data_IF_340951100185
#
_entry.id   IF_340951100185
#
_cell.length_a   1.000
_cell.length_b   1.000
_cell.length_c   1.000
_cell.angle_alpha   90.00
_cell.angle_beta   90.00
_cell.angle_gamma   90.00
#
_symmetry.space_group_name_H-M   'P 1'
#
loop_
_entity.id
_entity.type
_entity.pdbx_description
1 polymer ?
#
# COMPACT_ATOMS: atom_id res chain seq x y z
N UNK A 1 -2.63 13.88 -15.39
CA UNK A 1 -1.22 13.26 -14.67
C UNK A 1 -1.31 13.36 -13.82
N UNK A 2 -1.19 12.56 -12.82
CA UNK A 2 -1.31 12.80 -11.03
C UNK A 2 0.04 11.77 -10.53
N UNK A 3 0.33 11.01 -11.35
CA UNK A 3 1.39 9.96 -11.15
C UNK A 3 2.92 11.13 -10.62
N UNK A 4 2.90 12.26 -10.42
CA UNK A 4 3.71 12.76 -9.72
C UNK A 4 3.63 13.64 -8.51
N UNK A 5 2.76 13.93 -7.96
CA UNK A 5 1.75 15.12 -7.18
C UNK A 5 2.30 14.13 -5.61
N UNK A 6 2.51 15.22 -4.40
CA UNK A 6 2.25 14.30 -3.45
C UNK A 6 0.49 14.57 -3.30
N UNK A 7 0.09 13.68 -2.96
CA UNK A 7 -1.10 13.64 -2.10
C UNK A 7 -1.70 13.50 -0.94
N UNK A 8 -2.26 14.54 -0.16
CA UNK A 8 -2.86 14.95 1.10
C UNK A 8 -4.15 14.66 0.79
N UNK A 9 -5.00 13.48 1.66
CA UNK A 9 -6.30 13.36 2.38
C UNK A 9 -6.30 14.18 3.84
N UNK A 10 -7.69 14.22 4.40
CA UNK A 10 -7.89 15.02 5.79
C UNK A 10 -8.62 13.69 6.28
N UNK A 11 -8.04 12.91 7.41
CA UNK A 11 -8.23 11.75 7.79
C UNK A 11 -9.32 12.45 8.79
N UNK A 12 -10.62 12.02 9.38
CA UNK A 12 -11.45 12.11 10.19
C UNK A 12 -11.75 11.01 11.13
N UNK A 13 -12.58 11.17 12.34
CA UNK A 13 -12.80 9.87 12.99
C UNK A 13 -13.94 8.37 12.03
N UNK A 14 -14.58 8.75 11.64
CA UNK A 14 -15.29 8.30 10.57
C UNK A 14 -14.60 7.82 9.30
N UNK A 15 -13.19 7.93 8.87
CA UNK A 15 -12.82 7.90 7.83
C UNK A 15 -12.06 9.01 7.12
N UNK A 16 -12.39 9.34 6.29
CA UNK A 16 -11.69 10.29 5.29
C UNK A 16 -12.89 11.74 5.11
N UNK A 17 -12.57 12.90 5.04
CA UNK A 17 -13.44 14.25 4.87
C UNK A 17 -13.84 13.54 3.14
N UNK A 18 -15.26 13.33 3.09
CA UNK A 18 -16.05 14.32 2.09
C UNK A 18 -17.06 14.99 1.78
N UNK A 19 -17.02 15.73 0.85
CA UNK A 19 -17.84 16.85 0.73
C UNK A 19 -18.91 16.75 -0.62
N UNK A 20 -20.33 17.53 -0.13
CA UNK A 20 -21.29 17.67 -1.23
C UNK A 20 -20.78 18.44 -2.21
N UNK A 21 -20.63 18.32 -3.61
CA UNK A 21 -20.12 18.95 -4.43
C UNK A 21 -21.41 19.42 -5.58
N UNK A 22 -22.30 19.90 -5.34
CA UNK A 22 -23.17 20.38 -6.54
C UNK A 22 -22.74 21.47 -7.61
N UNK A 23 -21.61 21.44 -7.60
CA UNK A 23 -20.72 22.13 -9.22
C UNK A 23 -19.98 20.78 -9.90
N UNK A 24 -19.88 19.93 -8.93
CA UNK A 24 -19.10 18.38 -10.10
C UNK A 24 -20.29 17.83 -11.18
N UNK A 25 -19.94 17.89 -12.17
CA UNK A 25 -21.22 17.39 -13.50
C UNK A 25 -21.51 15.67 -12.76
N UNK A 26 -23.17 16.12 -12.73
CA UNK A 26 -24.26 14.89 -12.72
C UNK A 26 -25.42 14.93 -11.74
N UNK A 27 -26.67 14.52 -12.35
CA UNK A 27 -27.95 14.50 -11.53
C UNK A 27 -28.13 14.28 -10.44
N UNK A 28 -27.42 14.24 -9.48
CA UNK A 28 -27.68 14.03 -8.16
C UNK A 28 -26.83 14.54 -7.14
N UNK A 29 -27.41 14.58 -5.66
CA UNK A 29 -25.77 15.12 -4.61
C UNK A 29 -24.75 14.07 -4.73
N UNK A 30 -23.71 14.58 -5.32
CA UNK A 30 -22.31 14.37 -5.74
C UNK A 30 -21.78 14.33 -4.29
N UNK A 31 -21.24 13.19 -3.97
CA UNK A 31 -19.85 13.64 -2.94
C UNK A 31 -19.11 13.52 -3.43
N UNK A 32 -17.73 14.16 -3.07
CA UNK A 32 -16.11 14.66 -3.76
C UNK A 32 -15.55 13.84 -2.42
N UNK A 33 -14.58 12.99 -2.51
CA UNK A 33 -13.43 13.02 -1.66
C UNK A 33 -12.44 13.87 -1.51
N UNK A 34 -11.93 14.69 -0.62
CA UNK A 34 -11.07 15.90 -0.75
C UNK A 34 -9.66 15.23 -0.74
N UNK A 35 -9.02 16.20 -1.89
CA UNK A 35 -7.84 15.69 -1.98
C UNK A 35 -6.83 16.81 -1.95
N UNK A 36 -5.64 16.91 -1.80
CA UNK A 36 -4.74 18.24 -1.57
C UNK A 36 -3.31 18.02 -1.98
N UNK A 37 -2.93 18.55 -2.85
CA UNK A 37 -1.80 18.84 -3.70
C UNK A 37 -0.45 19.49 -2.83
N UNK A 38 -0.63 19.73 -1.29
CA UNK A 38 0.15 20.11 -0.86
C UNK A 38 -0.49 19.99 0.82
N UNK A 39 0.53 19.95 1.65
CA UNK A 39 -0.06 19.39 3.49
C UNK A 39 -0.58 21.15 3.83
N UNK A 40 -0.22 22.15 3.34
CA UNK A 40 -0.76 23.54 3.84
C UNK A 40 -2.09 23.71 3.06
N UNK A 41 -2.13 23.22 1.79
CA UNK A 41 -3.63 23.27 1.36
C UNK A 41 -4.42 22.48 2.04
N UNK A 42 -4.06 21.15 3.09
CA UNK A 42 -5.30 20.72 3.48
C UNK A 42 -5.34 21.58 4.94
N UNK A 43 -4.32 22.07 5.91
CA UNK A 43 -4.53 22.30 6.93
C UNK A 43 -4.95 23.83 6.58
N UNK A 44 -4.80 24.72 5.75
CA UNK A 44 -5.58 25.55 5.31
C UNK A 44 -7.22 25.37 5.40
N UNK A 45 -7.91 24.75 4.61
CA UNK A 45 -8.60 24.08 4.66
C UNK A 45 -9.64 23.51 5.30
N UNK A 46 -8.79 22.21 6.48
CA UNK A 46 -9.05 22.26 7.95
C UNK A 46 -9.60 23.65 8.62
N UNK A 47 -8.86 24.82 8.97
CA UNK A 47 -9.16 25.67 9.38
C UNK A 47 -10.36 26.85 9.23
N UNK A 48 -10.32 26.78 7.57
CA UNK A 48 -11.23 27.60 7.43
C UNK A 48 -12.78 26.80 7.50
N UNK A 49 -12.75 25.37 7.32
CA UNK A 49 -14.13 24.72 7.55
C UNK A 49 -14.38 24.65 9.44
N UNK A 50 -13.33 25.10 10.00
CA UNK A 50 -13.67 24.31 11.41
C UNK A 50 -13.90 22.70 11.61
N UNK A 51 -13.33 21.86 10.77
CA UNK A 51 -13.10 20.42 10.87
C UNK A 51 -12.30 19.98 12.20
N UNK A 52 -12.90 19.73 13.33
CA UNK A 52 -12.55 19.09 14.94
C UNK A 52 -12.13 17.83 14.22
N UNK A 53 -11.18 17.77 14.92
CA UNK A 53 -10.44 16.23 15.18
C UNK A 53 -9.82 15.71 14.19
N UNK A 54 -9.35 16.73 12.69
CA UNK A 54 -9.19 16.24 11.45
C UNK A 54 -7.33 16.56 11.46
N UNK A 55 -7.15 15.44 10.64
CA UNK A 55 -5.75 14.86 10.66
C UNK A 55 -5.35 14.74 9.35
N UNK A 56 -4.10 16.13 8.85
CA UNK A 56 -3.69 16.02 7.36
C UNK A 56 -2.96 14.60 7.33
N UNK A 57 -3.18 13.84 6.02
CA UNK A 57 -2.41 12.21 5.53
C UNK A 57 -1.98 12.79 5.09
N UNK A 58 -0.74 12.45 4.46
CA UNK A 58 0.20 12.19 2.83
C UNK A 58 -0.14 10.92 2.97
N UNK A 59 -0.67 10.56 1.61
CA UNK A 59 -0.63 9.55 0.71
C UNK A 59 0.53 9.28 -0.25
N UNK A 60 1.34 8.45 -0.13
CA UNK A 60 2.77 7.80 -0.08
C UNK A 60 2.61 7.18 -1.90
N UNK A 61 1.58 6.28 -2.63
CA UNK A 61 1.34 6.22 -3.64
C UNK A 61 -0.22 5.99 -4.00
N UNK A 62 -0.29 5.69 -5.19
CA UNK A 62 -1.41 5.25 -6.27
C UNK A 62 -2.37 4.62 -5.30
N UNK A 63 -1.86 3.79 -4.60
CA UNK A 63 -2.88 2.29 -3.97
C UNK A 63 -3.17 2.69 -2.23
N UNK A 64 -2.39 3.79 -2.30
CA UNK A 64 -2.81 4.08 -0.80
C UNK A 64 -4.21 4.86 -0.66
N UNK A 65 -4.14 6.02 -1.89
CA UNK A 65 -5.66 6.61 -2.58
C UNK A 65 -6.27 5.39 -3.20
N UNK A 66 -6.41 4.35 -3.80
CA UNK A 66 -7.22 3.49 -4.37
C UNK A 66 -7.72 2.84 -3.06
N UNK A 67 -7.26 2.45 -2.19
CA UNK A 67 -7.67 2.01 -0.48
C UNK A 67 -8.49 3.36 0.09
N UNK A 68 -8.34 4.68 -0.04
CA UNK A 68 -9.01 5.66 0.35
C UNK A 68 -10.01 5.48 -0.05
N UNK A 69 -9.87 5.79 -1.56
CA UNK A 69 -11.41 5.35 -2.81
C UNK A 69 -12.16 3.98 -2.32
N UNK A 70 -11.83 3.12 -1.73
CA UNK A 70 -12.52 2.16 -1.98
C UNK A 70 -13.36 1.65 -0.57
N UNK A 71 -12.55 2.03 0.52
CA UNK A 71 -13.49 2.43 1.70
C UNK A 71 -14.49 3.61 1.82
N UNK A 72 -14.71 4.32 0.84
CA UNK A 72 -15.23 5.21 0.49
C UNK A 72 -17.07 4.95 0.70
N UNK A 73 -18.44 5.52 1.19
CA UNK A 73 -19.46 5.17 0.93
C UNK A 73 -19.64 5.21 -0.63
N UNK A 74 -20.75 4.40 -0.76
CA UNK A 74 -21.06 4.00 -2.03
C UNK A 74 -21.36 5.41 -2.89
N UNK A 75 -21.87 6.74 -2.47
CA UNK A 75 -22.14 8.08 -2.88
C UNK A 75 -21.49 8.85 -3.28
N UNK A 76 -19.98 8.42 -2.64
CA UNK A 76 -18.79 9.12 -3.39
C UNK A 76 -18.43 8.32 -5.09
N UNK A 77 -18.44 9.65 -6.01
CA UNK A 77 -18.25 9.75 -7.12
C UNK A 77 -17.19 10.75 -7.67
N UNK A 78 -16.50 11.76 -7.37
CA UNK A 78 -15.55 12.41 -7.47
C UNK A 78 -14.62 12.71 -6.40
N UNK A 79 -13.19 13.07 -7.05
CA UNK A 79 -12.32 13.54 -5.68
C UNK A 79 -12.40 15.38 -6.11
N UNK A 80 -12.40 15.60 -5.01
CA UNK A 80 -12.40 17.20 -4.87
C UNK A 80 -10.91 17.69 -4.63
N UNK A 81 -10.04 18.32 -5.50
CA UNK A 81 -9.23 18.75 -5.45
C UNK A 81 -8.55 20.10 -5.19
N UNK A 82 -7.73 20.01 -4.15
CA UNK A 82 -7.24 21.87 -3.19
C UNK A 82 -9.02 22.70 -3.52
N UNK A 83 -9.56 22.53 -2.76
CA UNK A 83 -10.79 22.88 -2.51
C UNK A 83 -10.75 23.85 -1.75
N UNK A 84 -10.88 25.32 -1.82
CA UNK A 84 -10.19 26.59 -1.30
C UNK A 84 -11.75 27.11 -0.68
N UNK A 85 -12.15 27.01 0.92
CA UNK A 85 -12.93 28.20 1.22
C UNK A 85 -12.97 29.57 1.07
N UNK A 86 -13.63 30.90 0.54
CA UNK A 86 -13.20 31.91 0.31
C UNK A 86 -14.67 32.46 0.14
N UNK A 87 -14.55 33.77 1.47
CA UNK A 87 -15.86 34.50 1.80
C UNK A 87 -17.20 33.95 1.84
N UNK A 88 -17.01 32.34 2.51
CA UNK A 88 -18.45 31.61 1.87
C UNK A 88 -18.69 30.94 0.91
N UNK A 89 -17.70 31.02 -0.08
CA UNK A 89 -17.87 30.11 -1.76
C UNK A 89 -16.42 29.36 -1.68
N UNK A 90 -17.12 28.33 -1.79
CA UNK A 90 -16.41 26.93 -2.03
C UNK A 90 -16.11 26.82 -4.14
N UNK A 91 -14.66 27.29 -3.88
CA UNK A 91 -14.05 26.79 -5.37
C UNK A 91 -13.07 25.58 -5.21
N UNK A 92 -13.65 24.58 -6.27
CA UNK A 92 -13.27 22.88 -6.24
C UNK A 92 -13.16 22.77 -7.39
N UNK A 93 -11.94 22.09 -8.01
CA UNK A 93 -11.76 21.40 -9.05
C UNK A 93 -11.97 19.74 -9.09
N UNK A 94 -13.03 19.22 -9.81
CA UNK A 94 -13.59 18.03 -9.30
C UNK A 94 -13.22 17.15 -11.29
N UNK A 95 -12.82 15.66 -10.38
CA UNK A 95 -12.41 14.88 -11.42
C UNK A 95 -13.26 13.32 -10.42
N UNK A 96 -13.46 13.03 -12.12
CA UNK A 96 -14.48 11.69 -11.63
C UNK A 96 -13.43 10.92 -11.03
N UNK A 97 -13.92 9.41 -10.15
CA UNK A 97 -12.95 8.70 -9.54
C UNK A 97 -12.18 7.64 -10.72
N UNK A 98 -13.12 7.73 -12.05
CA UNK A 98 -12.94 7.08 -13.34
C UNK A 98 -11.55 7.44 -13.58
N UNK A 99 -11.91 8.97 -14.13
CA UNK A 99 -10.89 9.59 -14.63
C UNK A 99 -9.51 9.55 -13.62
N UNK A 100 -9.97 9.39 -12.95
CA UNK A 100 -8.22 9.55 -11.79
C UNK A 100 -8.16 8.27 -11.72
N UNK A 101 -8.76 7.48 -11.81
CA UNK A 101 -7.85 5.72 -11.94
C UNK A 101 -7.36 5.55 -13.52
N UNK A 102 -7.95 6.50 -14.26
CA UNK A 102 -6.84 6.25 -15.67
C UNK A 102 -5.89 6.57 -15.75
N UNK A 103 -5.98 8.05 -14.80
CA UNK A 103 -4.43 8.55 -14.80
C UNK A 103 -3.65 7.49 -13.77
N UNK A 104 -3.80 7.08 -12.64
CA UNK A 104 -3.17 6.30 -12.43
C UNK A 104 -2.40 5.80 -12.42
N UNK A 105 -1.19 5.67 -12.31
CA UNK A 105 0.02 4.50 -12.64
C UNK A 105 -0.02 3.60 -11.63
N UNK A 106 -1.15 2.73 -11.65
CA UNK A 106 -1.29 1.83 -10.83
C UNK A 106 0.39 1.02 -10.30
N UNK A 107 0.84 1.42 -9.29
CA UNK A 107 1.73 0.51 -9.12
C UNK A 107 1.83 -0.73 -8.71
N UNK A 108 1.55 -1.82 -9.37
CA UNK A 108 1.55 -3.09 -9.84
C UNK A 108 2.65 -3.99 -8.95
N UNK A 109 3.60 -3.39 -8.85
CA UNK A 109 4.56 -3.87 -7.70
C UNK A 109 4.54 -4.25 -6.50
N UNK A 110 4.47 -5.68 -6.21
CA UNK A 110 4.70 -6.32 -4.56
C UNK A 110 5.44 -5.77 -3.66
N UNK A 111 6.75 -4.37 -4.14
CA UNK A 111 7.65 -4.19 -3.38
C UNK A 111 7.12 -3.00 -2.87
N UNK A 112 5.72 -2.34 -3.14
CA UNK A 112 5.43 -0.91 -2.49
C UNK A 112 4.86 -1.10 -1.44
N UNK A 113 4.99 -2.24 -0.87
CA UNK A 113 4.13 -2.56 0.41
C UNK A 113 4.97 -3.82 1.31
N UNK A 114 4.49 -3.45 2.46
CA UNK A 114 5.30 -4.45 3.33
C UNK A 114 5.18 -5.82 2.81
N UNK A 115 6.43 -6.24 2.64
CA UNK A 115 6.38 -7.94 2.86
C UNK A 115 7.32 -8.52 3.93
N UNK A 116 6.47 -9.62 3.57
CA UNK A 116 7.02 -10.46 5.22
C UNK A 116 7.82 -11.82 4.89
N UNK A 117 8.43 -11.76 5.73
CA UNK A 117 9.82 -13.21 6.29
C UNK A 117 8.73 -13.63 7.66
N UNK A 118 9.46 -14.69 7.06
CA UNK A 118 9.48 -15.66 8.45
C UNK A 118 10.86 -16.27 8.83
N UNK A 119 11.33 -15.70 10.51
CA UNK A 119 12.59 -15.99 10.40
C UNK A 119 12.58 -16.56 12.27
N UNK A 120 13.84 -17.81 12.22
CA UNK A 120 13.91 -18.32 13.35
C UNK A 120 14.94 -17.15 14.32
N UNK A 121 14.88 -17.66 15.51
CA UNK A 121 15.59 -17.29 16.48
C UNK A 121 16.99 -16.89 16.39
N UNK A 122 17.62 -18.30 15.71
CA UNK A 122 18.73 -18.38 15.68
C UNK A 122 19.48 -17.98 14.19
N UNK A 123 18.47 -16.97 13.51
CA UNK A 123 18.99 -15.78 12.45
C UNK A 123 18.16 -16.63 10.65
N UNK A 124 17.85 -17.96 10.92
CA UNK A 124 17.48 -18.87 9.66
C UNK A 124 16.24 -18.05 9.44
N UNK A 125 15.89 -18.57 7.85
CA UNK A 125 14.35 -17.91 7.20
C UNK A 125 14.00 -18.98 7.10
N UNK A 126 12.56 -18.91 7.10
CA UNK A 126 11.40 -20.13 6.36
C UNK A 126 12.45 -20.24 4.94
N UNK A 127 12.69 -21.16 4.44
CA UNK A 127 13.07 -21.31 2.93
C UNK A 127 12.40 -22.76 2.64
N UNK A 128 12.43 -22.88 1.24
CA UNK A 128 12.41 -24.31 0.27
C UNK A 128 14.06 -24.51 -0.21
N UNK A 129 14.55 -25.88 0.38
CA UNK A 129 15.85 -26.38 -0.10
C UNK A 129 15.58 -27.16 -1.76
N UNK A 130 16.37 -26.92 -2.05
CA UNK A 130 16.57 -27.00 -3.43
C UNK A 130 18.22 -27.29 -3.67
N UNK A 131 18.01 -28.13 -4.88
CA UNK A 131 19.48 -29.02 -4.65
C UNK A 131 20.82 -28.33 -5.09
N UNK A 132 20.19 -27.24 -5.29
CA UNK A 132 22.08 -26.30 -5.31
C UNK A 132 21.43 -24.90 -4.42
N UNK A 133 20.41 -24.36 -3.80
CA UNK A 133 19.89 -22.99 -3.62
C UNK A 133 19.35 -23.21 -2.48
N UNK A 134 19.29 -22.33 -1.37
CA UNK A 134 18.39 -22.10 -0.44
C UNK A 134 17.04 -20.78 -1.02
N UNK A 135 16.11 -21.12 -0.86
CA UNK A 135 15.06 -20.06 -1.71
C UNK A 135 13.93 -19.51 -0.45
N UNK A 136 14.55 -18.09 0.35
CA UNK A 136 13.47 -17.72 1.04
C UNK A 136 12.17 -17.44 1.11
N UNK A 137 11.44 -17.89 1.94
CA UNK A 137 9.94 -17.11 1.63
C UNK A 137 9.41 -16.04 2.12
N UNK A 138 9.08 -15.27 0.85
CA UNK A 138 7.99 -13.77 0.56
C UNK A 138 7.19 -13.60 0.66
N UNK A 139 6.08 -13.00 1.44
CA UNK A 139 4.63 -13.29 1.48
C UNK A 139 4.30 -11.82 1.75
N UNK A 140 3.51 -11.36 0.21
CA UNK A 140 2.99 -10.16 0.34
C UNK A 140 1.26 -9.63 1.21
N UNK A 141 1.72 -10.56 1.94
CA UNK A 141 0.43 -10.18 3.32
C UNK A 141 0.62 -10.95 4.74
N UNK A 142 0.63 -9.98 5.67
CA UNK A 142 0.55 -10.99 7.30
C UNK A 142 -0.11 -11.93 6.92
N UNK A 143 -1.62 -12.55 6.32
CA UNK A 143 -2.42 -13.30 6.54
C UNK A 143 -1.66 -14.63 6.04
N UNK A 144 -1.00 -14.25 4.58
CA UNK A 144 -0.16 -15.88 4.13
C UNK A 144 0.52 -16.03 4.94
N UNK A 145 1.71 -14.93 5.46
CA UNK A 145 2.71 -15.58 6.48
C UNK A 145 2.02 -16.38 7.51
N UNK A 146 1.35 -15.66 8.16
CA UNK A 146 0.91 -16.43 9.50
C UNK A 146 0.01 -17.59 9.17
N UNK A 147 -0.53 -17.63 7.86
CA UNK A 147 -1.32 -18.88 7.32
C UNK A 147 0.07 -20.07 7.10
N UNK A 148 0.83 -20.01 6.59
CA UNK A 148 2.34 -20.69 5.97
C UNK A 148 2.68 -21.32 7.29
N UNK A 149 3.02 -20.19 8.45
CA UNK A 149 3.63 -20.30 9.78
C UNK A 149 2.92 -21.80 10.40
N UNK A 150 1.48 -21.38 10.47
CA UNK A 150 0.62 -22.55 11.11
C UNK A 150 1.05 -23.87 10.46
N UNK A 151 1.36 -24.14 9.44
CA UNK A 151 1.74 -25.26 8.67
C UNK A 151 2.99 -26.21 9.21
N UNK A 152 3.89 -25.02 9.27
CA UNK A 152 5.33 -25.94 9.45
C UNK A 152 5.27 -26.65 10.85
N UNK A 153 5.75 -27.44 10.41
CA UNK A 153 6.37 -28.33 12.16
C UNK A 153 6.60 -27.76 13.37
N UNK A 154 7.35 -26.76 13.55
CA UNK A 154 7.41 -26.11 15.04
C UNK A 154 7.15 -24.49 14.62
N UNK A 155 5.68 -23.99 14.39
CA UNK A 155 4.98 -22.93 14.21
C UNK A 155 5.84 -21.90 14.82
N UNK A 156 5.79 -21.63 16.37
CA UNK A 156 6.70 -21.18 17.06
C UNK A 156 7.70 -20.68 17.21
N UNK A 157 8.49 -21.67 16.63
CA UNK A 157 10.33 -21.17 16.17
C UNK A 157 10.23 -20.06 15.26
N UNK A 158 9.52 -19.49 14.33
CA UNK A 158 9.37 -18.81 13.52
C UNK A 158 8.88 -17.38 14.18
N UNK A 159 9.20 -16.40 13.77
CA UNK A 159 8.67 -15.20 13.88
C UNK A 159 8.65 -14.27 12.64
N UNK A 160 7.91 -13.39 12.67
CA UNK A 160 7.31 -12.86 11.52
C UNK A 160 8.33 -11.40 11.32
N UNK A 161 9.01 -11.53 10.44
CA UNK A 161 9.66 -10.19 9.91
C UNK A 161 8.80 -9.03 9.06
N UNK A 162 8.17 -7.92 9.19
CA UNK A 162 8.00 -7.40 8.55
C UNK A 162 8.51 -5.73 8.00
N UNK A 163 8.99 -5.81 6.45
CA UNK A 163 9.80 -5.22 6.10
C UNK A 163 8.94 -3.81 5.15
N UNK A 164 9.01 -2.95 5.79
CA UNK A 164 7.80 -1.52 5.01
C UNK A 164 7.88 -1.01 3.90
N UNK A 165 9.60 -0.68 3.40
CA UNK A 165 9.55 0.06 1.93
C UNK A 165 10.28 -0.39 1.62
N UNK A 166 10.92 0.01 -0.22
CA UNK A 166 11.61 -0.90 -1.10
C UNK A 166 12.63 -0.45 -0.54
N UNK A 167 13.24 0.41 -0.15
CA UNK A 167 14.91 0.51 0.73
C UNK A 167 15.16 -0.43 1.63
N UNK A 168 14.21 -0.64 2.93
CA UNK A 168 14.63 -1.51 3.97
C UNK A 168 14.87 -2.81 3.53
N UNK A 169 13.84 -3.06 1.67
CA UNK A 169 13.67 -4.30 1.42
C UNK A 169 14.82 -4.72 0.36
N UNK A 170 15.35 -4.02 -0.13
CA UNK A 170 16.73 -3.78 -0.91
C UNK A 170 17.96 -3.82 0.14
N UNK A 171 18.16 -3.56 1.22
CA UNK A 171 18.78 -3.60 2.41
C UNK A 171 18.66 -4.89 2.71
N UNK A 172 18.07 -5.03 3.08
CA UNK A 172 17.57 -6.42 3.59
C UNK A 172 17.76 -7.59 2.80
N UNK A 173 17.36 -7.49 1.52
CA UNK A 173 18.02 -8.56 0.52
C UNK A 173 19.33 -8.28 -0.07
N UNK A 174 20.22 -7.37 0.10
CA UNK A 174 21.66 -7.57 0.08
C UNK A 174 22.83 -7.71 1.02
N UNK A 175 21.53 -7.70 2.44
CA UNK A 175 22.59 -8.46 3.61
C UNK A 175 22.17 -9.95 3.36
N UNK A 176 21.54 -10.90 2.90
CA UNK A 176 21.15 -12.03 2.78
C UNK A 176 22.67 -12.77 2.57
N UNK A 177 22.68 -14.33 3.02
CA UNK A 177 23.55 -14.75 2.89
C UNK A 177 23.69 -14.96 1.55
N UNK A 178 25.11 -15.32 0.86
CA UNK A 178 25.11 -15.61 -0.56
C UNK A 178 24.43 -16.71 -1.12
N UNK A 179 24.31 -18.29 0.11
CA UNK A 179 23.74 -19.21 -0.45
C UNK A 179 21.85 -19.08 -0.41
N UNK A 180 21.32 -17.63 -0.26
CA UNK A 180 20.05 -17.29 -0.31
C UNK A 180 20.39 -16.51 -1.99
N UNK A 181 19.68 -17.29 -3.07
CA UNK A 181 20.00 -16.61 -4.07
C UNK A 181 18.66 -16.09 -4.66
N UNK A 182 17.62 -16.45 -3.82
CA UNK A 182 16.44 -16.22 -4.40
C UNK A 182 15.20 -16.46 -3.38
N UNK A 183 13.56 -15.56 -3.84
CA UNK A 183 12.88 -15.76 -3.27
C UNK A 183 11.72 -16.51 -3.71
N UNK A 184 11.04 -17.36 -3.01
CA UNK A 184 9.74 -17.89 -3.11
C UNK A 184 8.46 -17.07 -2.52
N UNK A 185 7.77 -16.51 -3.65
CA UNK A 185 6.85 -16.04 -3.38
C UNK A 185 5.36 -16.73 -3.01
N UNK A 186 5.14 -16.32 -1.76
CA UNK A 186 3.58 -16.40 -0.92
C UNK A 186 3.51 -18.63 -1.38
N UNK A 187 4.58 -19.00 -1.21
CA UNK A 187 4.46 -19.82 -1.14
C UNK A 187 3.54 -20.72 -0.15
N UNK A 188 3.41 -22.26 -0.60
CA UNK A 188 2.54 -22.90 0.53
C UNK A 188 2.74 -24.52 0.67
N UNK A 189 2.40 -24.89 1.58
CA UNK A 189 2.57 -25.98 2.72
C UNK A 189 1.48 -26.75 2.49
N UNK A 190 1.59 -28.15 1.87
CA UNK A 190 0.60 -28.79 1.75
C UNK A 190 0.60 -30.02 2.93
N UNK A 191 -0.51 -30.89 3.10
CA UNK A 191 -1.03 -31.70 3.69
C UNK A 191 0.52 -32.63 4.01
N UNK A 192 1.53 -32.52 3.11
CA UNK A 192 2.51 -34.09 3.40
C UNK A 192 3.94 -33.03 3.38
N UNK A 193 4.10 -32.08 3.94
CA UNK A 193 4.86 -31.04 4.47
C UNK A 193 5.79 -30.53 2.74
N UNK A 194 5.57 -30.96 1.75
CA UNK A 194 5.78 -30.46 0.82
C UNK A 194 5.54 -28.93 0.30
N UNK A 195 6.44 -28.53 1.02
CA UNK A 195 7.06 -26.75 -0.23
C UNK A 195 6.58 -26.15 -1.56
N UNK A 196 5.72 -25.89 -1.94
CA UNK A 196 5.60 -25.80 -3.13
C UNK A 196 5.22 -23.59 -3.63
N UNK A 197 6.20 -23.08 -4.59
CA UNK A 197 5.86 -21.91 -5.00
C UNK A 197 5.08 -21.78 -6.18
N UNK A 198 4.30 -20.93 -6.58
CA UNK A 198 4.16 -20.44 -7.92
C UNK A 198 4.96 -19.85 -8.74
N UNK A 199 5.74 -19.16 -7.93
CA UNK A 199 6.61 -17.81 -8.49
C UNK A 199 8.33 -17.92 -7.67
N UNK A 200 9.29 -18.09 -8.52
CA UNK A 200 10.90 -17.71 -7.35
C UNK A 200 11.23 -16.48 -8.26
N UNK A 201 12.21 -15.81 -7.75
CA UNK A 201 12.34 -14.49 -8.10
C UNK A 201 14.37 -14.86 -7.99
N UNK A 202 15.19 -14.59 -8.58
CA UNK A 202 16.38 -14.43 -8.08
C UNK A 202 16.56 -12.90 -7.34
N UNK A 203 17.35 -13.07 -6.50
CA UNK A 203 17.51 -11.74 -5.43
C UNK A 203 18.21 -10.26 -5.91
N UNK A 204 19.00 -10.76 -7.02
CA UNK A 204 19.60 -9.69 -7.92
C UNK A 204 18.89 -8.92 -9.13
N UNK A 205 18.03 -9.89 -9.18
CA UNK A 205 16.86 -9.56 -10.61
C UNK A 205 16.03 -8.48 -9.53
N UNK A 206 15.83 -9.02 -8.71
CA UNK A 206 14.67 -8.08 -7.74
C UNK A 206 15.22 -6.82 -7.26
N UNK A 207 16.76 -6.58 -7.23
CA UNK A 207 17.30 -5.51 -6.25
C UNK A 207 16.94 -4.53 -7.90
N UNK A 208 17.83 -4.98 -8.84
CA UNK A 208 17.97 -4.31 -10.13
C UNK A 208 16.92 -3.55 -10.69
N UNK A 209 15.74 -4.72 -10.82
CA UNK A 209 14.20 -4.21 -11.86
C UNK A 209 13.22 -3.48 -10.92
N UNK A 210 13.46 -3.54 -9.71
CA UNK A 210 11.93 -3.04 -8.74
C UNK A 210 12.50 -2.03 -7.85
N UNK A 211 14.22 -2.69 -7.13
CA UNK A 211 14.27 -1.66 -5.73
C UNK A 211 15.35 -1.00 -6.25
N UNK A 212 15.39 -0.26 -7.41
CA UNK A 212 16.18 1.05 -7.72
C UNK A 212 15.62 1.91 -7.19
#
# INVERSE_FOLDING_TARGET
>A
MISSYPVYVIRINSGYATMETPDCPQDKPNYAILVFTTEKLAEDFIEAVGIEDAEVRFLRNERELGRVIAIQPAQVTHIAIDSILSDGHLETNCLTLYDMVKTMTLARSPWDYPVFFLRQTNGQFAAIATENSLVIALFTTNQKAKDYRAKLERPSAYELLRVETPKQLHDFLKDLPEEIQAVAFNPMVDENQNHTAVQCMEIAKIIEKFLV
#
